data_IF_713298048095
#
_entry.id   IF_713298048095
#
_cell.length_a   1.000
_cell.length_b   1.000
_cell.length_c   1.000
_cell.angle_alpha   90.00
_cell.angle_beta   90.00
_cell.angle_gamma   90.00
#
_symmetry.space_group_name_H-M   'P 1'
#
loop_
_entity.id
_entity.type
_entity.pdbx_description
1 polymer ?
#
# COMPACT_ATOMS: atom_id res chain seq x y z
N UNK A 1 -3.34 -17.56 -1.16
CA UNK A 1 -3.34 -15.98 -1.14
C UNK A 1 -4.21 -15.14 -2.14
N UNK A 2 -5.09 -14.49 -1.65
CA UNK A 2 -5.87 -13.31 -2.77
C UNK A 2 -5.68 -11.86 -2.42
N UNK A 3 -5.23 -11.18 -4.07
CA UNK A 3 -5.37 -10.05 -4.09
C UNK A 3 -6.33 -9.31 -3.70
N UNK A 4 -6.32 -8.44 -3.12
CA UNK A 4 -8.01 -7.61 -3.05
C UNK A 4 -7.48 -6.09 -3.74
N UNK A 5 -8.45 -5.53 -4.82
CA UNK A 5 -8.08 -3.72 -5.54
C UNK A 5 -9.32 -2.58 -4.97
N UNK A 6 -8.81 -1.96 -4.51
CA UNK A 6 -10.29 -1.13 -3.65
C UNK A 6 -9.98 -0.04 -4.48
N UNK A 7 -11.14 0.40 -5.21
CA UNK A 7 -10.93 1.84 -5.98
C UNK A 7 -10.30 1.69 -7.19
N UNK A 8 -9.94 2.63 -8.07
CA UNK A 8 -9.46 2.56 -9.41
C UNK A 8 -8.06 2.42 -9.14
N UNK A 9 -7.19 2.87 -8.56
CA UNK A 9 -5.94 2.66 -8.35
C UNK A 9 -5.69 0.91 -8.15
N UNK A 10 -6.42 1.12 -6.65
CA UNK A 10 -6.11 -0.23 -5.71
C UNK A 10 -6.40 -1.29 -7.15
N UNK A 11 -7.75 -1.38 -7.84
CA UNK A 11 -7.89 -2.29 -8.56
C UNK A 11 -7.45 -2.64 -9.80
N UNK A 12 -6.69 -1.64 -10.35
CA UNK A 12 -5.58 -1.84 -11.50
C UNK A 12 -4.35 -2.74 -10.63
N UNK A 13 -3.85 -2.29 -9.86
CA UNK A 13 -2.89 -2.52 -9.64
C UNK A 13 -3.05 -4.10 -9.11
N UNK A 14 -4.18 -4.42 -8.20
CA UNK A 14 -4.65 -5.90 -7.99
C UNK A 14 -4.76 -7.02 -9.44
N UNK A 15 -4.99 -6.51 -10.21
CA UNK A 15 -5.47 -7.04 -11.63
C UNK A 15 -4.04 -7.39 -12.08
N UNK A 16 -3.11 -6.48 -12.65
CA UNK A 16 -1.90 -6.21 -12.95
C UNK A 16 -0.50 -6.99 -12.41
N UNK A 17 -1.36 -6.88 -11.06
CA UNK A 17 -0.43 -8.11 -9.82
C UNK A 17 -0.88 -9.42 -10.38
N UNK A 18 -2.04 -10.15 -10.20
CA UNK A 18 -3.07 -11.11 -10.37
C UNK A 18 -2.54 -11.77 -11.86
N UNK A 19 -2.29 -11.02 -12.69
CA UNK A 19 -2.18 -11.50 -13.87
C UNK A 19 -0.70 -11.90 -13.69
N UNK A 20 0.21 -10.97 -13.35
CA UNK A 20 2.20 -11.95 -13.03
C UNK A 20 2.27 -12.63 -12.31
N UNK A 21 1.16 -13.11 -11.45
CA UNK A 21 0.71 -14.04 -9.95
C UNK A 21 0.12 -15.55 -10.77
N UNK A 22 -0.21 -15.25 -11.24
CA UNK A 22 -1.07 -16.05 -11.73
C UNK A 22 -2.13 -16.67 -10.83
N UNK A 23 -2.87 -15.69 -10.23
CA UNK A 23 -3.86 -15.74 -8.69
C UNK A 23 -5.28 -15.19 -8.82
N UNK A 24 -5.49 -15.28 -8.40
CA UNK A 24 -6.95 -14.73 -8.18
C UNK A 24 -6.85 -13.45 -7.30
N UNK A 25 -8.25 -12.17 -7.80
CA UNK A 25 -8.30 -11.25 -7.37
C UNK A 25 -9.62 -10.41 -7.01
N UNK A 26 -10.29 -9.75 -6.22
CA UNK A 26 -11.30 -9.29 -5.91
C UNK A 26 -10.93 -7.92 -6.03
N UNK A 27 -11.69 -7.63 -6.69
CA UNK A 27 -11.67 -6.17 -7.33
C UNK A 27 -13.23 -4.97 -6.68
N UNK A 28 -13.03 -4.54 -5.81
CA UNK A 28 -14.24 -3.53 -4.53
C UNK A 28 -13.90 -2.00 -5.22
N UNK A 29 -14.93 -1.87 -6.00
CA UNK A 29 -15.51 -0.14 -6.15
C UNK A 29 -16.91 0.40 -6.35
N UNK A 30 -16.84 1.49 -5.80
CA UNK A 30 -17.84 1.95 -6.29
C UNK A 30 -18.38 3.01 -6.91
N UNK A 31 -17.72 2.78 -8.15
CA UNK A 31 -17.40 3.30 -9.61
C UNK A 31 -17.05 1.92 -10.55
N UNK A 32 -18.36 1.70 -11.50
CA UNK A 32 -18.09 0.58 -12.32
C UNK A 32 -17.14 0.47 -13.40
N UNK A 33 -16.66 1.72 -13.65
CA UNK A 33 -15.38 2.01 -14.41
C UNK A 33 -13.91 1.03 -14.14
N UNK A 34 -13.98 0.82 -12.59
CA UNK A 34 -12.75 0.43 -11.83
C UNK A 34 -12.91 -0.83 -12.18
N UNK A 35 -13.66 -1.56 -12.27
CA UNK A 35 -14.02 -3.51 -11.86
C UNK A 35 -13.55 -3.91 -13.39
N UNK A 36 -13.08 -4.63 -13.09
CA UNK A 36 -13.10 -6.01 -14.85
C UNK A 36 -13.14 -7.08 -14.00
N UNK A 37 -14.29 -7.78 -14.94
CA UNK A 37 -14.65 -8.86 -14.31
C UNK A 37 -14.28 -10.02 -15.74
N UNK A 38 -13.30 -10.58 -14.89
CA UNK A 38 -12.63 -12.07 -15.53
C UNK A 38 -12.21 -13.60 -15.12
N UNK A 39 -11.36 -14.35 -15.70
CA UNK A 39 -11.52 -15.81 -15.00
C UNK A 39 -10.89 -15.92 -13.63
N UNK A 40 -10.04 -14.92 -13.31
CA UNK A 40 -9.14 -14.32 -12.43
C UNK A 40 -9.69 -13.51 -11.44
N UNK A 41 -9.90 -11.99 -11.84
CA UNK A 41 -11.16 -11.33 -11.25
C UNK A 41 -12.09 -11.26 -10.87
N UNK A 42 -12.99 -11.26 -9.46
CA UNK A 42 -14.03 -10.80 -9.35
C UNK A 42 -14.24 -10.17 -8.83
N UNK A 43 -15.40 -9.11 -9.40
CA UNK A 43 -15.81 -7.67 -8.94
C UNK A 43 -16.64 -8.04 -7.84
N UNK A 44 -16.89 -6.69 -7.17
CA UNK A 44 -17.62 -5.99 -6.34
C UNK A 44 -18.29 -4.62 -6.22
N UNK A 45 -19.38 -4.13 -7.19
CA UNK A 45 -19.89 -3.64 -7.23
C UNK A 45 -20.33 -2.49 -6.16
N UNK A 46 -20.00 -1.73 -5.32
CA UNK A 46 -20.48 -0.95 -4.13
C UNK A 46 -21.33 -0.02 -4.34
N UNK A 47 -23.29 -0.28 -4.95
CA UNK A 47 -24.08 0.51 -5.35
C UNK A 47 -24.07 1.78 -4.48
N UNK A 48 -24.16 2.99 -4.74
CA UNK A 48 -24.35 4.35 -3.59
C UNK A 48 -25.76 4.89 -4.15
N UNK A 49 -26.64 3.96 -4.77
CA UNK A 49 -27.95 4.34 -5.34
C UNK A 49 -28.04 5.67 -6.19
N UNK A 50 -28.71 6.72 -5.49
CA UNK A 50 -29.16 7.82 -6.35
C UNK A 50 -27.86 8.77 -6.06
N UNK A 51 -26.53 8.46 -5.03
CA UNK A 51 -25.97 9.29 -4.35
C UNK A 51 -24.55 9.09 -5.75
N UNK A 52 -24.50 10.29 -5.88
CA UNK A 52 -23.13 11.09 -6.73
C UNK A 52 -22.23 11.50 -5.80
N UNK A 53 -21.20 10.38 -5.84
CA UNK A 53 -20.08 11.35 -5.50
C UNK A 53 -20.42 10.91 -4.04
N UNK A 54 -20.55 9.71 -3.06
CA UNK A 54 -21.57 9.55 -1.80
C UNK A 54 -20.24 10.06 -0.51
N UNK A 55 -20.09 10.76 0.48
CA UNK A 55 -19.43 10.82 1.55
C UNK A 55 -18.14 9.44 1.72
N UNK A 56 -17.46 9.80 2.41
CA UNK A 56 -16.92 8.36 2.88
C UNK A 56 -17.30 7.72 4.13
N UNK A 57 -18.11 8.18 4.57
CA UNK A 57 -19.37 8.06 5.89
C UNK A 57 -20.28 7.12 5.13
N UNK A 58 -20.70 7.85 4.29
CA UNK A 58 -21.56 7.13 3.54
C UNK A 58 -21.62 6.12 2.56
N UNK A 59 -20.47 6.11 1.85
CA UNK A 59 -19.90 4.85 1.32
C UNK A 59 -19.73 4.14 2.06
N UNK A 60 -19.24 3.50 3.58
CA UNK A 60 -19.08 2.77 4.56
C UNK A 60 -20.77 2.20 4.99
N UNK A 61 -21.90 3.00 4.76
CA UNK A 61 -22.79 2.53 5.09
C UNK A 61 -23.28 1.24 4.32
N UNK A 62 -23.27 1.90 2.34
CA UNK A 62 -23.24 0.83 1.50
C UNK A 62 -22.47 -0.32 1.45
N UNK A 63 -20.85 -0.24 1.65
CA UNK A 63 -20.15 -1.14 1.78
C UNK A 63 -20.70 -2.46 2.87
N UNK A 64 -21.77 -2.27 3.80
CA UNK A 64 -21.99 -3.15 5.16
C UNK A 64 -23.58 -3.98 4.24
N UNK A 65 -23.63 -3.71 3.00
CA UNK A 65 -24.67 -4.18 2.77
C UNK A 65 -24.35 -5.14 1.51
N UNK A 66 -22.77 -5.17 1.09
CA UNK A 66 -22.38 -6.29 0.76
C UNK A 66 -21.25 -7.16 1.44
N UNK A 67 -21.56 -7.13 3.03
CA UNK A 67 -20.25 -7.92 3.72
C UNK A 67 -20.74 -8.94 3.38
N UNK A 68 -21.38 -10.26 3.51
CA UNK A 68 -21.29 -11.43 3.08
C UNK A 68 -20.96 -11.61 1.91
N UNK A 69 -21.21 -10.46 1.15
CA UNK A 69 -20.53 -11.26 -0.35
C UNK A 69 -18.72 -11.01 -0.51
N UNK A 70 -18.42 -10.04 0.25
CA UNK A 70 -17.30 -9.93 0.40
C UNK A 70 -16.44 -11.30 1.33
N UNK A 71 -17.19 -11.83 2.08
CA UNK A 71 -16.43 -12.64 3.29
C UNK A 71 -16.37 -13.45 2.31
N UNK A 72 -17.66 -14.50 1.72
CA UNK A 72 -17.32 -15.53 0.55
C UNK A 72 -16.62 -15.29 -0.57
N UNK A 73 -16.22 -14.49 -0.93
CA UNK A 73 -15.23 -14.46 -1.52
C UNK A 73 -14.07 -13.95 -1.35
N UNK A 74 -13.34 -13.97 0.39
CA UNK A 74 -12.30 -14.51 0.82
C UNK A 74 -12.66 -15.62 1.57
N UNK A 75 -13.52 -16.51 1.26
CA UNK A 75 -13.65 -17.43 2.46
C UNK A 75 -12.81 -18.59 1.87
N UNK A 76 -11.88 -19.51 2.23
CA UNK A 76 -10.65 -20.55 1.94
C UNK A 76 -9.53 -19.77 1.61
N UNK A 77 -8.85 -18.62 1.91
CA UNK A 77 -7.38 -18.24 1.58
C UNK A 77 -7.28 -18.22 3.45
N UNK A 78 -6.05 -18.62 3.14
CA UNK A 78 -5.49 -18.10 4.29
C UNK A 78 -4.34 -16.36 4.70
N UNK A 79 -4.22 -15.69 3.55
CA UNK A 79 -3.50 -14.39 3.44
C UNK A 79 -4.51 -13.47 2.32
N UNK A 80 -4.78 -12.34 2.78
CA UNK A 80 -5.42 -11.32 1.59
C UNK A 80 -4.07 -9.79 1.59
N UNK A 81 -3.80 -10.25 0.84
CA UNK A 81 -2.88 -8.55 0.05
C UNK A 81 -4.47 -7.44 -0.81
N UNK A 82 -4.09 -6.34 0.54
CA UNK A 82 -5.15 -5.59 -0.01
C UNK A 82 -4.43 -4.05 -0.70
N UNK A 83 -4.79 -3.68 -1.54
CA UNK A 83 -3.90 -2.63 -2.38
C UNK A 83 -5.18 -1.57 -2.38
N UNK A 84 -5.14 -0.10 -1.98
CA UNK A 84 -5.89 0.90 -2.01
C UNK A 84 -4.77 1.79 -1.73
N UNK A 85 -5.54 3.40 -2.55
CA UNK A 85 -4.80 4.61 -2.76
C UNK A 85 -6.02 5.01 -1.25
N UNK A 86 -5.51 5.64 -0.38
CA UNK A 86 -6.21 6.29 0.22
C UNK A 86 -6.47 7.53 0.40
N UNK A 87 -5.77 8.56 -0.94
CA UNK A 87 -6.22 10.08 -1.50
C UNK A 87 -8.00 9.37 -2.07
N UNK A 88 -7.97 8.23 -2.01
CA UNK A 88 -9.04 8.14 -2.96
C UNK A 88 -10.51 7.66 -1.61
N UNK A 89 -11.71 8.28 -1.98
CA UNK A 89 -12.85 7.98 -1.52
C UNK A 89 -13.34 6.13 -1.37
N UNK A 90 -13.08 5.64 -2.05
CA UNK A 90 -13.72 4.17 -1.91
C UNK A 90 -11.82 3.43 -1.29
N UNK A 91 -11.06 4.00 -1.15
CA UNK A 91 -9.53 3.32 -0.41
C UNK A 91 -9.85 3.85 1.16
N UNK A 92 -10.31 4.98 0.97
CA UNK A 92 -10.27 5.66 2.47
C UNK A 92 -11.57 5.30 3.26
N UNK A 93 -12.63 4.33 2.83
CA UNK A 93 -13.87 4.07 3.20
C UNK A 93 -14.08 2.64 3.35
N UNK A 94 -13.64 1.98 2.06
CA UNK A 94 -13.64 0.38 2.09
C UNK A 94 -12.81 -0.03 2.50
N UNK A 95 -11.31 0.16 2.66
CA UNK A 95 -10.12 -0.44 2.84
C UNK A 95 -10.27 -1.11 4.04
N UNK A 96 -10.32 -0.31 5.45
CA UNK A 96 -10.20 -0.12 6.80
C UNK A 96 -11.41 -1.30 7.03
N UNK A 97 -12.69 -1.67 6.44
CA UNK A 97 -13.42 -2.30 6.69
C UNK A 97 -13.30 -4.15 6.32
N UNK A 98 -12.53 -4.08 4.60
CA UNK A 98 -12.14 -5.21 4.30
C UNK A 98 -11.10 -5.88 5.37
N UNK A 99 -10.08 -4.82 5.55
CA UNK A 99 -9.17 -5.43 6.39
C UNK A 99 -9.44 -5.87 7.46
N UNK A 100 -10.71 -5.36 8.35
CA UNK A 100 -11.37 -6.07 9.64
C UNK A 100 -12.06 -7.29 9.39
N UNK A 101 -13.00 -6.97 8.16
CA UNK A 101 -13.38 -8.24 7.83
C UNK A 101 -12.63 -10.26 7.45
N UNK A 102 -11.26 -9.24 6.92
CA UNK A 102 -10.48 -10.35 6.69
C UNK A 102 -10.07 -10.81 7.97
N UNK A 103 -9.38 -10.01 8.85
CA UNK A 103 -8.93 -10.11 10.32
C UNK A 103 -9.74 -11.31 11.14
N UNK A 104 -11.17 -10.71 10.71
CA UNK A 104 -12.41 -11.23 11.89
C UNK A 104 -12.63 -12.77 11.47
N UNK A 105 -12.16 -12.67 10.26
CA UNK A 105 -12.06 -14.30 10.01
C UNK A 105 -11.11 -15.02 10.00
N UNK A 106 -9.55 -14.68 10.67
CA UNK A 106 -8.66 -15.26 10.77
C UNK A 106 -7.81 -15.20 9.15
N UNK A 107 -7.86 -14.93 8.55
CA UNK A 107 -6.82 -14.54 7.41
C UNK A 107 -6.07 -13.62 7.23
N UNK A 108 -4.90 -13.62 7.74
CA UNK A 108 -3.73 -12.64 7.79
C UNK A 108 -3.69 -11.78 6.12
N UNK A 109 -3.61 -10.11 6.99
CA UNK A 109 -4.03 -9.40 6.48
C UNK A 109 -2.82 -8.61 5.86
N UNK A 110 -2.30 -8.31 4.80
CA UNK A 110 -1.22 -7.53 4.19
C UNK A 110 -1.91 -6.24 3.64
N UNK A 111 -1.98 -5.10 4.20
CA UNK A 111 -2.36 -3.88 3.85
C UNK A 111 -1.22 -3.07 2.67
N UNK A 112 -1.56 -2.90 1.81
CA UNK A 112 -0.56 -1.83 0.70
C UNK A 112 -1.66 -0.34 0.44
N UNK A 113 -0.92 0.44 1.41
CA UNK A 113 -1.61 1.73 1.04
C UNK A 113 -1.00 2.68 0.89
N UNK A 114 -1.76 3.60 -0.37
CA UNK A 114 -0.76 4.86 -1.29
C UNK A 114 -1.46 5.82 -0.80
N UNK A 115 -0.72 7.01 0.21
CA UNK A 115 -0.84 8.14 0.60
C UNK A 115 -1.38 9.40 -0.63
N UNK A 116 -2.10 10.32 -0.48
CA UNK A 116 -1.89 11.29 -0.90
C UNK A 116 -1.01 12.42 -1.17
N UNK A 117 -0.91 12.79 -2.32
CA UNK A 117 0.17 13.93 -2.52
C UNK A 117 -0.06 15.54 -1.36
N UNK A 118 0.87 15.80 -0.96
CA UNK A 118 0.50 17.16 -0.32
C UNK A 118 -0.33 18.18 -0.31
N UNK A 119 -0.63 18.33 -1.38
CA UNK A 119 -1.03 19.49 -2.41
C UNK A 119 -2.75 18.93 -2.41
N UNK A 120 -3.09 17.91 -2.17
CA UNK A 120 -4.42 17.16 -1.65
C UNK A 120 -4.74 17.08 -0.91
N UNK A 121 -4.47 18.54 -0.28
CA UNK A 121 -4.88 18.93 1.15
C UNK A 121 -6.25 18.48 1.81
N UNK A 122 -7.50 19.10 1.03
CA UNK A 122 -8.48 18.02 1.69
C UNK A 122 -8.54 16.83 2.08
N UNK A 123 -7.92 15.70 1.57
CA UNK A 123 -7.62 14.51 1.61
C UNK A 123 -6.80 13.88 2.62
N UNK A 124 -5.78 14.72 3.12
CA UNK A 124 -4.71 14.29 4.25
C UNK A 124 -5.21 14.12 5.49
N UNK A 125 -6.43 14.64 6.03
CA UNK A 125 -6.92 13.61 7.25
C UNK A 125 -7.66 12.94 7.18
N UNK A 126 -8.33 12.83 5.95
CA UNK A 126 -8.79 11.51 5.82
C UNK A 126 -8.05 10.29 5.64
N UNK A 127 -7.20 10.45 5.00
CA UNK A 127 -6.17 9.56 4.66
C UNK A 127 -5.48 9.04 5.74
N UNK A 128 -5.04 10.05 6.46
CA UNK A 128 -4.21 9.73 8.00
C UNK A 128 -5.04 8.64 9.03
N UNK A 129 -6.38 8.77 8.90
CA UNK A 129 -7.53 8.07 9.48
C UNK A 129 -7.36 6.77 9.17
N UNK A 130 -7.51 7.10 8.04
CA UNK A 130 -8.11 5.76 7.51
C UNK A 130 -6.69 4.87 7.51
N UNK A 131 -5.80 5.45 7.50
CA UNK A 131 -4.09 4.38 7.41
C UNK A 131 -4.27 4.12 8.51
N UNK A 132 -4.73 4.65 9.51
CA UNK A 132 -4.70 4.32 11.17
C UNK A 132 -5.36 2.96 11.42
N UNK A 133 -6.72 3.28 11.05
CA UNK A 133 -7.37 2.38 11.05
C UNK A 133 -7.00 0.70 10.06
N UNK A 134 -6.80 0.46 8.91
CA UNK A 134 -5.86 -0.05 8.67
C UNK A 134 -4.47 -0.83 8.78
N UNK A 135 -3.81 -0.05 9.81
CA UNK A 135 -3.06 -0.22 10.94
C UNK A 135 -3.11 -0.96 11.36
N UNK A 136 -4.26 -0.90 12.11
CA UNK A 136 -5.11 -1.42 13.75
C UNK A 136 -5.55 -3.17 13.42
N UNK A 137 -5.92 -3.16 11.95
CA UNK A 137 -6.90 -4.45 11.37
C UNK A 137 -5.12 -5.35 11.03
N UNK A 138 -4.58 -4.72 10.14
CA UNK A 138 -3.79 -5.78 9.37
C UNK A 138 -2.42 -6.18 10.38
N UNK A 139 -2.23 -7.11 9.50
CA UNK A 139 -0.93 -7.92 10.68
C UNK A 139 0.30 -7.43 9.84
N UNK A 140 0.32 -6.61 8.70
CA UNK A 140 1.37 -5.78 8.09
C UNK A 140 0.72 -4.61 7.29
N UNK A 141 1.05 -3.71 7.37
CA UNK A 141 0.80 -2.30 6.43
C UNK A 141 2.06 -1.99 5.76
N UNK A 142 2.10 -1.99 4.34
CA UNK A 142 3.02 -1.37 4.04
C UNK A 142 2.78 -0.31 2.78
N UNK A 143 3.33 1.21 3.46
CA UNK A 143 2.77 2.46 3.06
C UNK A 143 3.91 3.04 1.89
N UNK A 144 3.32 3.59 0.34
CA UNK A 144 3.88 3.68 -0.29
C UNK A 144 3.31 5.46 -0.22
N UNK A 145 4.41 6.23 -0.53
CA UNK A 145 5.10 7.67 -0.59
C UNK A 145 4.90 8.36 -1.70
N UNK A 146 4.23 8.97 -2.19
CA UNK A 146 4.10 9.51 -4.16
C UNK A 146 4.79 10.84 -4.12
N UNK A 147 4.94 11.16 -2.66
CA UNK A 147 5.18 12.93 -2.51
C UNK A 147 6.99 12.45 -2.13
N UNK A 148 7.81 11.77 -1.48
CA UNK A 148 8.82 11.40 -0.96
C UNK A 148 9.59 10.88 -2.64
N UNK A 149 8.53 10.44 -3.23
CA UNK A 149 8.99 9.99 -4.47
C UNK A 149 9.30 11.00 -5.62
N UNK A 150 8.23 11.84 -5.70
CA UNK A 150 8.76 13.20 -6.71
C UNK A 150 9.42 14.32 -5.66
N UNK A 151 9.53 14.43 -4.73
CA UNK A 151 10.60 15.26 -4.21
C UNK A 151 12.10 14.78 -4.43
N UNK A 152 12.21 13.79 -5.03
CA UNK A 152 13.46 13.19 -5.32
C UNK A 152 13.71 13.09 -7.02
N UNK A 153 12.36 13.52 -7.57
CA UNK A 153 12.41 13.42 -9.09
C UNK A 153 11.11 14.58 -9.45
N UNK A 154 11.59 15.49 -8.80
CA UNK A 154 10.64 17.05 -9.41
C UNK A 154 10.22 17.10 -10.72
N UNK A 155 11.21 16.71 -11.58
CA UNK A 155 10.83 17.00 -13.35
C UNK A 155 9.88 15.64 -13.82
N UNK A 156 9.27 15.28 -12.92
CA UNK A 156 8.55 14.07 -13.06
C UNK A 156 6.89 14.67 -13.26
N UNK A 157 6.50 14.03 -14.41
CA UNK A 157 4.72 14.57 -14.56
C UNK A 157 4.36 13.46 -13.27
N UNK A 158 3.16 14.19 -12.30
CA UNK A 158 1.96 13.36 -11.83
C UNK A 158 2.15 11.76 -12.51
N UNK A 159 1.84 11.57 -13.79
CA UNK A 159 1.50 10.65 -14.35
C UNK A 159 2.61 9.82 -14.80
N UNK A 160 4.21 10.42 -14.61
CA UNK A 160 4.95 8.96 -14.78
C UNK A 160 5.13 8.64 -13.28
N UNK A 161 4.88 9.56 -12.45
CA UNK A 161 5.11 9.29 -10.96
C UNK A 161 4.56 7.49 -10.42
N UNK A 162 2.46 7.81 -11.04
CA UNK A 162 2.15 7.38 -10.45
C UNK A 162 2.27 6.09 -11.47
N UNK A 163 3.08 6.18 -12.62
CA UNK A 163 3.39 4.96 -13.11
C UNK A 163 4.53 3.77 -12.62
N UNK A 164 5.53 4.92 -12.26
CA UNK A 164 6.53 4.22 -11.70
C UNK A 164 6.17 3.73 -10.16
N UNK A 165 5.63 4.57 -9.24
CA UNK A 165 5.36 4.20 -7.73
C UNK A 165 4.50 2.71 -7.88
N UNK A 166 3.34 2.62 -8.81
CA UNK A 166 2.60 1.54 -9.11
C UNK A 166 2.65 0.15 -9.59
N UNK A 167 4.39 0.39 -10.48
CA UNK A 167 4.98 -0.77 -10.94
C UNK A 167 6.05 -1.39 -10.14
N UNK A 168 6.35 -0.54 -8.73
CA UNK A 168 6.83 -0.96 -7.86
C UNK A 168 6.48 -1.53 -6.74
N UNK A 169 4.98 -1.44 -6.53
CA UNK A 169 3.72 -2.28 -5.40
C UNK A 169 3.60 -3.18 -6.45
N UNK A 170 3.47 -3.47 -8.10
CA UNK A 170 3.36 -4.77 -8.38
C UNK A 170 4.24 -5.97 -8.05
N UNK A 171 5.54 -5.16 -8.91
CA UNK A 171 6.96 -5.59 -8.67
C UNK A 171 7.25 -6.36 -6.83
N UNK A 172 7.06 -5.73 -6.25
CA UNK A 172 6.51 -5.67 -4.50
C UNK A 172 6.02 -6.97 -4.50
N UNK A 173 4.58 -6.85 -4.98
CA UNK A 173 3.98 -7.89 -4.73
C UNK A 173 4.10 -9.36 -5.42
N UNK A 174 4.67 -9.10 -5.96
CA UNK A 174 4.91 -10.42 -6.70
C UNK A 174 6.52 -11.35 -6.56
N UNK A 175 7.22 -10.35 -5.84
CA UNK A 175 8.39 -10.68 -5.10
C UNK A 175 8.62 -10.81 -3.26
N UNK A 176 7.19 -10.53 -3.26
CA UNK A 176 7.29 -10.88 -1.22
C UNK A 176 6.26 -12.25 -1.33
N UNK A 177 6.75 -12.89 -0.50
CA UNK A 177 5.99 -14.15 0.52
C UNK A 177 5.48 -13.43 1.93
N UNK A 178 4.20 -13.99 2.03
CA UNK A 178 3.80 -13.54 2.97
C UNK A 178 4.45 -13.62 4.43
N UNK A 179 5.45 -14.66 4.67
CA UNK A 179 6.59 -14.80 5.92
C UNK A 179 6.84 -13.92 6.09
N UNK A 180 7.95 -13.63 4.75
CA UNK A 180 8.58 -11.89 4.93
C UNK A 180 8.31 -10.70 5.17
N UNK A 181 7.21 -10.42 5.40
CA UNK A 181 6.68 -9.34 5.94
C UNK A 181 6.17 -9.63 7.37
N UNK A 182 6.96 -9.39 8.56
CA UNK A 182 6.65 -9.30 9.87
C UNK A 182 5.74 -8.34 10.07
N UNK A 183 4.89 -8.58 11.38
CA UNK A 183 3.83 -7.64 11.82
C UNK A 183 4.75 -6.35 11.81
N UNK A 184 4.63 -5.00 11.48
CA UNK A 184 4.68 -3.62 11.73
C UNK A 184 4.51 -2.94 10.76
N UNK A 185 4.27 -1.57 10.69
CA UNK A 185 4.19 -0.71 9.66
C UNK A 185 5.65 -0.89 8.38
N UNK A 186 5.71 -0.72 7.45
CA UNK A 186 6.39 -0.45 6.66
C UNK A 186 6.52 0.14 5.56
N UNK A 187 7.82 0.66 4.74
CA UNK A 187 7.38 1.93 3.75
C UNK A 187 8.32 1.25 2.69
N UNK A 188 7.38 1.74 2.03
CA UNK A 188 7.74 1.19 0.71
C UNK A 188 8.43 2.53 -0.18
N UNK A 189 9.80 1.73 -0.46
CA UNK A 189 10.56 3.09 -1.54
C UNK A 189 10.98 2.46 -2.69
N UNK A 190 11.13 3.52 -3.85
CA UNK A 190 11.38 2.38 -5.23
C UNK A 190 12.30 3.77 -5.80
N UNK A 191 13.07 3.30 -6.78
CA UNK A 191 14.16 4.45 -7.75
C UNK A 191 13.45 4.50 -9.09
N UNK A 192 13.99 5.05 -9.97
CA UNK A 192 13.66 5.64 -10.96
C UNK A 192 14.48 4.10 -11.51
N UNK A 193 14.22 3.85 -12.92
CA UNK A 193 15.28 2.58 -14.03
C UNK A 193 16.34 3.94 -14.01
N UNK A 194 17.94 3.31 -13.57
CA UNK A 194 19.43 3.81 -13.25
C UNK A 194 20.03 2.86 -14.34
N UNK A 195 21.32 3.46 -14.81
CA UNK A 195 21.95 2.32 -15.25
C UNK A 195 23.14 1.62 -14.17
N UNK A 196 22.70 2.64 -12.98
CA UNK A 196 23.95 1.62 -11.89
C UNK A 196 22.73 1.65 -10.80
N UNK A 197 22.96 0.16 -10.42
CA UNK A 197 22.32 -0.30 -9.11
C UNK A 197 22.39 1.50 -7.71
N UNK A 198 23.80 1.21 -8.02
CA UNK A 198 24.00 2.39 -6.08
C UNK A 198 22.63 3.17 -6.92
N UNK A 199 23.15 4.09 -7.64
CA UNK A 199 22.65 5.24 -8.14
C UNK A 199 20.83 4.78 -7.94
N UNK A 200 20.51 3.75 -8.35
CA UNK A 200 19.11 3.14 -7.78
C UNK A 200 18.68 3.10 -6.44
N UNK A 201 19.98 2.84 -5.95
CA UNK A 201 19.98 2.47 -4.23
C UNK A 201 19.39 3.76 -3.52
N UNK A 202 20.45 4.50 -4.07
CA UNK A 202 20.46 5.83 -3.63
C UNK A 202 19.49 6.75 -3.25
N UNK A 203 18.78 6.45 -4.85
CA UNK A 203 17.14 7.30 -4.93
C UNK A 203 16.28 7.05 -3.83
N UNK A 204 16.27 5.38 -3.96
CA UNK A 204 15.19 4.77 -2.68
C UNK A 204 15.80 5.56 -1.57
N UNK A 205 17.11 5.38 -1.07
CA UNK A 205 17.24 5.59 0.25
C UNK A 205 17.03 7.01 0.64
N UNK A 206 16.86 7.73 -0.51
CA UNK A 206 16.94 9.38 -0.51
C UNK A 206 15.13 9.80 0.36
N UNK A 207 14.29 8.89 -0.72
CA UNK A 207 13.07 9.04 -0.47
C UNK A 207 12.60 8.07 0.93
N UNK A 208 13.71 7.21 1.28
CA UNK A 208 13.08 6.48 2.65
C UNK A 208 13.24 7.73 4.09
N UNK A 209 14.62 8.61 4.06
CA UNK A 209 14.99 9.63 4.73
C UNK A 209 13.86 10.58 5.05
N UNK A 210 13.04 10.67 3.36
CA UNK A 210 12.02 11.61 3.61
C UNK A 210 10.51 11.24 4.39
N UNK A 211 10.72 10.13 4.76
CA UNK A 211 9.12 9.21 4.94
C UNK A 211 9.44 8.37 6.40
N UNK A 212 10.51 8.62 7.08
CA UNK A 212 11.31 8.21 7.95
C UNK A 212 12.09 9.37 8.64
N UNK A 213 12.00 9.95 9.46
CA UNK A 213 12.74 11.08 9.83
C UNK A 213 14.11 10.57 11.09
N UNK A 214 13.58 9.05 11.37
CA UNK A 214 14.88 8.72 11.86
C UNK A 214 14.95 7.22 11.58
N UNK A 215 16.13 7.14 11.14
CA UNK A 215 16.52 6.11 10.15
C UNK A 215 17.27 4.79 11.04
N UNK A 216 17.73 5.41 12.09
CA UNK A 216 18.21 4.41 13.69
C UNK A 216 17.20 3.54 14.46
N UNK A 217 15.91 3.90 13.84
CA UNK A 217 14.48 3.47 14.59
C UNK A 217 14.05 1.75 13.33
N UNK A 218 15.02 2.06 12.30
CA UNK A 218 14.71 0.78 11.52
C UNK A 218 15.55 -0.61 11.71
N UNK A 219 14.58 -1.58 12.10
CA UNK A 219 14.93 -2.98 12.56
C UNK A 219 15.02 -3.66 11.61
N UNK A 220 14.64 -3.71 10.45
CA UNK A 220 14.30 -4.61 8.96
C UNK A 220 14.36 -3.85 8.27
N UNK A 221 15.22 -4.56 6.64
CA UNK A 221 15.31 -3.67 5.47
C UNK A 221 14.98 -4.85 4.81
N UNK A 222 14.21 -4.76 3.53
CA UNK A 222 13.84 -6.08 2.48
C UNK A 222 14.61 -4.99 1.36
N UNK A 223 15.55 -5.48 0.35
CA UNK A 223 16.48 -4.45 -1.16
C UNK A 223 15.50 -5.66 -1.72
N UNK A 224 14.86 -5.03 -3.29
CA UNK A 224 14.54 -5.87 -4.50
C UNK A 224 15.09 -4.99 -5.04
N UNK A 225 16.53 -6.05 -5.89
CA UNK A 225 16.89 -5.56 -7.28
C UNK A 225 16.40 -5.94 -8.59
N UNK A 226 15.47 -5.08 -9.64
CA UNK A 226 14.88 -5.19 -10.39
C UNK A 226 15.80 -4.52 -11.81
N UNK A 227 16.35 -5.96 -12.56
CA UNK A 227 16.61 -5.30 -14.24
C UNK A 227 18.45 -5.71 -13.89
N UNK A 228 18.63 -5.17 -15.39
CA UNK A 228 19.93 -5.80 -15.30
C UNK A 228 19.95 -7.04 -15.88
N UNK A 229 20.65 -7.74 -17.22
CA UNK A 229 20.50 -9.52 -17.71
C UNK A 229 21.98 -9.56 -16.90
N UNK A 230 22.64 -8.92 -15.89
CA UNK A 230 24.24 -9.28 -15.34
C UNK A 230 24.77 -8.22 -14.39
N UNK A 231 23.40 -8.75 -12.99
CA UNK A 231 23.96 -7.93 -11.85
C UNK A 231 24.82 -9.02 -11.35
N UNK A 232 26.11 -8.83 -10.96
CA UNK A 232 26.99 -9.48 -10.26
C UNK A 232 26.62 -9.70 -8.87
N UNK A 233 27.11 -10.89 -8.30
CA UNK A 233 27.27 -10.87 -6.92
C UNK A 233 27.55 -10.03 -6.34
N UNK A 234 29.14 -9.54 -6.80
CA UNK A 234 29.81 -8.60 -5.95
C UNK A 234 28.98 -6.82 -5.94
N UNK A 235 28.21 -6.65 -7.23
CA UNK A 235 27.36 -5.68 -7.02
C UNK A 235 26.45 -5.44 -5.96
N UNK A 236 25.25 -6.58 -5.96
CA UNK A 236 24.76 -7.19 -4.74
C UNK A 236 25.44 -7.41 -3.20
N UNK A 237 26.63 -7.24 -2.96
CA UNK A 237 26.89 -7.29 -1.68
C UNK A 237 27.35 -6.01 -1.23
N UNK A 238 27.98 -5.55 -2.44
CA UNK A 238 27.55 -3.90 -2.01
C UNK A 238 26.26 -3.29 -1.76
N UNK A 239 25.50 -3.38 -2.34
CA UNK A 239 23.93 -3.08 -2.15
C UNK A 239 23.90 -3.44 -0.78
N UNK A 240 24.01 -4.70 -0.12
CA UNK A 240 23.74 -5.15 0.91
C UNK A 240 24.41 -4.64 2.04
N UNK A 241 25.73 -4.10 1.96
CA UNK A 241 26.43 -3.74 2.63
C UNK A 241 26.56 -2.44 2.80
N UNK A 242 26.21 -1.45 2.18
CA UNK A 242 25.92 -0.10 1.90
C UNK A 242 24.48 0.18 2.73
N UNK A 243 23.31 -0.33 2.32
CA UNK A 243 22.55 -0.79 3.38
C UNK A 243 22.21 -1.16 4.97
N UNK A 244 23.13 -2.27 5.31
CA UNK A 244 23.67 -2.25 6.27
C UNK A 244 24.47 -1.00 7.09
N UNK A 245 25.03 -0.56 6.42
CA UNK A 245 26.04 0.69 6.68
C UNK A 245 25.31 1.94 7.50
N UNK A 246 23.96 1.66 6.87
CA UNK A 246 23.03 2.96 6.72
C UNK A 246 22.07 2.63 8.51
N UNK A 247 21.92 1.44 8.29
CA UNK A 247 20.58 1.00 9.48
C UNK A 247 21.14 0.92 10.87
N UNK A 248 22.57 1.01 11.01
CA UNK A 248 23.28 1.03 12.05
C UNK A 248 22.92 0.45 13.12
N UNK A 249 23.58 0.30 14.55
CA UNK A 249 24.80 0.01 14.98
C UNK A 249 25.01 -1.98 15.68
N UNK A 250 23.86 -2.06 15.93
CA UNK A 250 23.48 -2.97 17.41
C UNK A 250 23.67 -4.29 16.37
N UNK A 251 23.80 -4.78 15.13
CA UNK A 251 24.12 -5.41 14.16
C UNK A 251 22.61 -6.80 14.68
N UNK A 252 21.73 -5.89 15.40
CA UNK A 252 20.08 -6.66 14.89
C UNK A 252 19.36 -6.73 13.52
N UNK A 253 20.04 -5.75 12.27
CA UNK A 253 19.16 -5.41 11.25
C UNK A 253 19.27 -6.52 10.47
N UNK A 254 18.05 -7.33 10.18
CA UNK A 254 17.80 -8.40 9.27
C UNK A 254 17.69 -7.25 7.61
N UNK A 255 18.62 -7.69 6.62
CA UNK A 255 18.64 -7.47 5.32
C UNK A 255 18.21 -8.40 4.41
N UNK A 256 17.07 -8.48 3.80
CA UNK A 256 16.80 -9.68 2.72
C UNK A 256 16.84 -9.32 1.88
N UNK A 257 17.60 -9.43 0.71
CA UNK A 257 17.59 -9.27 -0.78
C UNK A 257 16.70 -10.07 -1.56
N UNK A 258 16.13 -9.75 -2.73
CA UNK A 258 15.59 -10.33 -3.65
C UNK A 258 16.14 -9.68 -4.72
N UNK A 259 16.68 -10.82 -6.01
CA UNK A 259 17.01 -10.00 -7.45
C UNK A 259 16.44 -10.77 -8.39
N UNK A 260 15.11 -9.92 -9.22
CA UNK A 260 14.88 -10.67 -10.75
C UNK A 260 15.97 -10.00 -12.08
N UNK A 261 15.61 -11.01 -13.16
CA UNK A 261 16.12 -10.21 -14.00
C UNK A 261 15.05 -9.94 -15.23
N UNK A 262 15.42 -8.41 -15.90
CA UNK A 262 14.52 -8.18 -16.17
C UNK A 262 15.28 -7.48 -17.84
N UNK A 263 14.40 -7.54 -19.13
CA UNK A 263 15.26 -7.42 -20.49
C UNK A 263 15.85 -5.49 -20.51
N UNK A 264 15.63 -5.17 -19.74
CA UNK A 264 16.45 -4.00 -19.88
C UNK A 264 17.76 -4.13 -19.32
N UNK A 265 18.49 -2.66 -19.98
CA UNK A 265 19.70 -3.07 -19.34
C UNK A 265 19.88 -1.85 -17.91
N UNK A 266 18.64 -1.32 -17.80
CA UNK A 266 18.87 -0.64 -16.36
C UNK A 266 18.82 -1.03 -15.20
N UNK A 267 18.64 -0.60 -14.11
CA UNK A 267 18.14 -1.19 -12.64
C UNK A 267 17.58 -0.69 -11.95
N UNK A 268 16.41 -1.14 -11.51
CA UNK A 268 15.29 -0.50 -9.79
C UNK A 268 15.85 -1.21 -8.86
N UNK A 269 15.65 -0.20 -7.93
CA UNK A 269 16.04 -0.58 -6.35
C UNK A 269 14.39 -0.02 -5.55
N UNK A 270 14.18 -1.60 -5.31
CA UNK A 270 13.18 -1.45 -3.82
C UNK A 270 13.43 -1.85 -2.58
N UNK A 271 12.90 -0.87 -1.85
CA UNK A 271 13.31 -0.54 -0.37
C UNK A 271 12.22 -0.88 0.19
N UNK A 272 11.69 -2.04 1.28
CA UNK A 272 10.74 -2.02 2.02
C UNK A 272 11.47 -2.62 3.42
N UNK A 273 10.87 -0.88 4.29
CA UNK A 273 11.57 -0.94 5.44
C UNK A 273 10.49 -0.84 6.77
N UNK A 274 11.13 -1.71 7.79
CA UNK A 274 9.70 -1.13 8.91
C UNK A 274 10.07 0.23 9.89
N UNK A 275 9.07 0.59 9.85
CA UNK A 275 8.98 1.71 10.52
C UNK A 275 8.26 1.42 12.16
N UNK A 276 9.10 0.98 13.07
CA UNK A 276 8.01 1.00 14.13
C UNK A 276 7.60 1.92 14.93
N UNK A 277 8.51 2.70 14.55
CA UNK A 277 7.89 4.79 15.38
C UNK A 277 7.07 5.55 14.68
N UNK A 278 7.03 7.04 14.65
CA UNK A 278 6.26 7.50 13.89
C UNK A 278 7.11 7.63 12.59
N UNK A 279 6.00 8.20 11.49
CA UNK A 279 6.61 8.29 10.27
C UNK A 279 6.21 10.22 9.75
N UNK A 280 6.39 10.35 8.60
CA UNK A 280 5.71 11.82 8.60
C UNK A 280 4.02 11.61 8.21
N UNK A 281 3.31 10.51 8.15
CA UNK A 281 1.80 9.97 8.66
C UNK A 281 1.35 10.22 9.55
N UNK A 282 2.09 10.15 10.28
CA UNK A 282 1.19 10.04 11.59
C UNK A 282 0.56 11.30 12.39
N UNK A 283 1.55 12.54 11.38
CA UNK A 283 0.91 14.23 11.37
C UNK A 283 -0.56 14.19 10.40
N UNK A 284 -0.72 13.37 9.70
CA UNK A 284 -1.71 13.45 9.00
C UNK A 284 -3.17 13.33 9.71
N UNK A 285 -3.08 12.61 10.96
CA UNK A 285 -4.47 12.63 11.74
C UNK A 285 -3.86 13.41 13.06
N UNK A 286 -3.99 14.21 13.55
CA UNK A 286 -3.22 15.32 14.40
C UNK A 286 -4.31 14.44 15.66
N UNK A 287 -5.34 14.26 15.34
CA UNK A 287 -6.32 13.86 16.64
C UNK A 287 -6.51 12.21 17.24
N UNK A 288 -5.42 11.93 16.43
CA UNK A 288 -5.20 10.26 16.73
C UNK A 288 -4.95 9.86 17.93
N UNK A 289 -4.09 10.55 18.67
CA UNK A 289 -3.63 10.75 19.75
C UNK A 289 -4.61 11.07 21.10
N UNK A 290 -5.78 11.92 20.41
CA UNK A 290 -6.68 12.65 21.46
C UNK A 290 -8.22 11.87 21.33
N UNK A 291 -8.34 11.43 20.67
CA UNK A 291 -9.74 10.35 20.19
C UNK A 291 -9.24 8.84 20.57
N UNK A 292 -10.07 8.19 21.63
CA UNK A 292 -9.94 6.96 21.49
C UNK A 292 -10.35 6.00 20.26
N UNK A 293 -10.02 5.32 19.69
CA UNK A 293 -10.42 4.10 18.53
C UNK A 293 -11.36 3.79 18.63
N UNK A 294 -11.82 3.62 19.91
CA UNK A 294 -13.18 2.89 20.29
C UNK A 294 -14.62 3.79 19.64
N UNK A 295 -14.18 5.23 19.77
CA UNK A 295 -15.30 6.15 18.81
C UNK A 295 -15.56 5.88 17.39
N UNK A 296 -14.60 5.34 17.01
CA UNK A 296 -14.53 5.47 15.43
C UNK A 296 -15.01 4.09 14.70
N UNK A 297 -15.44 3.29 15.51
CA UNK A 297 -15.86 1.84 14.96
C UNK A 297 -17.71 1.97 15.54
N UNK A 298 -18.06 2.30 16.42
CA UNK A 298 -19.53 2.06 16.90
C UNK A 298 -20.01 2.93 15.79
N UNK A 299 -21.22 2.14 14.80
CA UNK A 299 -22.32 2.41 13.90
C UNK A 299 -22.07 3.07 13.16
N UNK A 300 -22.65 2.95 12.03
CA UNK A 300 -22.84 3.78 10.69
C UNK A 300 -23.89 5.17 11.61
N UNK A 301 -23.32 6.49 11.49
CA UNK A 301 -24.17 7.06 12.28
C UNK A 301 -25.95 7.09 11.54
N UNK A 302 -26.82 7.00 11.74
CA UNK A 302 -27.91 7.07 11.41
C UNK A 302 -28.64 8.60 12.04
N UNK A 303 -27.17 9.22 10.97
CA UNK A 303 -27.93 10.94 10.56
C UNK A 303 -29.00 10.59 9.97
N UNK A 304 -30.01 11.50 10.60
CA UNK A 304 -31.53 11.59 9.58
C UNK A 304 -31.43 11.96 8.30
N UNK A 305 -31.89 10.93 7.68
CA UNK A 305 -31.88 11.45 6.20
C UNK A 305 -32.78 12.72 5.83
N UNK A 306 -31.29 14.06 6.10
CA UNK A 306 -31.88 15.21 5.32
C UNK A 306 -32.30 14.81 3.73
N UNK A 307 -33.46 14.35 3.37
CA UNK A 307 -34.35 14.73 2.40
C UNK A 307 -34.31 15.95 1.71
N UNK A 308 -32.92 16.36 1.24
CA UNK A 308 -33.55 18.29 0.40
C UNK A 308 -34.84 17.61 -0.66
N UNK A 309 -35.59 18.50 -0.42
CA UNK A 309 -37.13 18.41 -1.28
C UNK A 309 -37.14 19.50 -2.17
#
# INVERSE_FOLDING_TARGET
MLLVGIGGVGSKIAAAASAALECKCLLISNDKKDLVNNDRCTAIFVRSGEWVNPSCYKLRSFVEGHRNEMAEAMHGYSTVIVVSNLAGRAGTAIAPLVCKMAKDSRISVISIAIMPFKYETDRIFSAGTALRRVRDVSDSTIVMDNDAFLDNNPELSQHDCFAITNNAIIEVIASVSSDMIKPSMNVLCTSRARPSSESSLRDSLAMLYDTIPDASTIKRAMVYVMGGKRISIGELNKLVSCVRGIFKEDGSIEVGMLSSVSASNSTRVHLVASAPQKTRFDSYDPLGEIIPDVLDWEEPDSAPDIKLT
#
